data_IF_424975876023
#
_entry.id   IF_424975876023
#
_cell.length_a   1.000
_cell.length_b   1.000
_cell.length_c   1.000
_cell.angle_alpha   90.00
_cell.angle_beta   90.00
_cell.angle_gamma   90.00
#
_symmetry.space_group_name_H-M   'P 1'
#
loop_
_entity.id
_entity.type
_entity.pdbx_description
1 polymer ?
#
# COMPACT_ATOMS: atom_id res chain seq x y z
N UNK A 1 5.69 16.37 -29.87
CA UNK A 1 6.19 17.16 -28.74
C UNK A 1 4.73 17.56 -27.95
N UNK A 2 5.47 17.45 -26.16
CA UNK A 2 5.06 17.32 -25.31
C UNK A 2 4.65 19.10 -24.90
N UNK A 3 3.14 19.00 -24.98
CA UNK A 3 2.47 20.35 -24.72
C UNK A 3 1.39 20.33 -23.29
N UNK A 4 1.70 21.18 -22.36
CA UNK A 4 0.71 21.21 -21.00
C UNK A 4 -0.05 22.19 -21.50
N UNK A 5 -1.16 21.88 -20.65
CA UNK A 5 -2.29 22.95 -21.10
C UNK A 5 -2.83 22.62 -19.62
N UNK A 6 -3.38 23.97 -19.26
CA UNK A 6 -4.18 24.08 -18.26
C UNK A 6 -5.44 24.94 -18.53
N UNK A 7 -6.33 24.25 -18.52
CA UNK A 7 -7.42 24.65 -19.28
C UNK A 7 -8.19 25.83 -18.62
N UNK A 8 -8.51 26.35 -17.14
CA UNK A 8 -8.67 27.49 -16.17
C UNK A 8 -8.10 28.35 -16.29
N UNK A 9 -6.86 28.44 -16.25
CA UNK A 9 -6.23 29.56 -16.84
C UNK A 9 -5.71 29.80 -14.99
N UNK A 10 -5.94 28.77 -13.93
CA UNK A 10 -5.73 29.02 -12.58
C UNK A 10 -4.54 28.76 -12.39
N UNK A 11 -3.17 28.68 -12.95
CA UNK A 11 -1.68 28.24 -12.84
C UNK A 11 -1.88 26.58 -11.74
N UNK A 12 -2.94 25.90 -13.23
CA UNK A 12 -2.78 24.33 -12.81
C UNK A 12 -2.52 23.64 -14.33
N UNK A 13 -1.36 22.64 -14.58
CA UNK A 13 -1.82 22.15 -15.64
C UNK A 13 -2.90 20.54 -15.01
N UNK A 14 -3.96 20.65 -16.06
CA UNK A 14 -5.25 19.98 -16.12
C UNK A 14 -4.68 18.67 -17.11
N UNK A 15 -3.31 18.94 -18.12
CA UNK A 15 -3.29 17.59 -18.93
C UNK A 15 -2.17 18.12 -19.78
N UNK A 16 -1.49 16.74 -20.23
CA UNK A 16 -0.36 16.92 -21.08
C UNK A 16 -0.35 16.15 -22.08
N UNK A 17 -0.57 16.93 -23.14
CA UNK A 17 -0.26 15.94 -24.83
C UNK A 17 0.50 16.02 -25.65
N UNK A 18 0.29 15.26 -26.61
CA UNK A 18 1.36 15.07 -27.82
C UNK A 18 1.01 16.17 -28.69
N UNK A 19 0.98 17.08 -29.51
CA UNK A 19 1.10 17.76 -30.55
C UNK A 19 2.24 17.91 -31.64
N UNK A 20 1.58 18.37 -32.73
CA UNK A 20 2.58 18.92 -33.83
C UNK A 20 3.30 20.02 -33.47
N UNK A 21 2.60 20.94 -32.94
CA UNK A 21 2.87 22.74 -32.36
C UNK A 21 2.23 22.91 -30.98
N UNK A 22 2.68 23.97 -30.30
CA UNK A 22 1.57 24.70 -29.10
C UNK A 22 0.48 25.43 -29.66
N UNK A 23 0.83 25.79 -30.92
CA UNK A 23 -0.61 26.83 -31.90
C UNK A 23 -1.08 25.53 -32.34
N UNK A 24 -1.14 24.41 -32.84
CA UNK A 24 -1.97 23.49 -33.21
C UNK A 24 -2.91 23.40 -31.47
N UNK A 25 -2.22 23.01 -30.82
CA UNK A 25 -3.19 22.53 -29.18
C UNK A 25 -3.54 23.69 -28.52
N UNK A 26 -2.99 25.15 -29.20
CA UNK A 26 -4.25 26.02 -28.67
C UNK A 26 -5.27 26.60 -29.57
N UNK A 27 -5.05 25.90 -30.55
CA UNK A 27 -6.47 26.42 -31.59
C UNK A 27 -7.35 24.84 -31.00
N UNK A 28 -7.03 23.81 -30.14
CA UNK A 28 -7.74 22.88 -29.90
C UNK A 28 -8.54 22.78 -28.55
N UNK A 29 -8.03 24.04 -27.90
CA UNK A 29 -8.47 24.27 -26.25
C UNK A 29 -8.51 26.05 -26.21
N UNK A 30 -8.97 26.72 -27.05
CA UNK A 30 -9.09 28.26 -27.17
C UNK A 30 -9.19 28.63 -25.60
N UNK A 31 -8.72 29.70 -24.70
CA UNK A 31 -8.42 30.19 -23.60
C UNK A 31 -8.08 29.43 -22.78
N UNK A 32 -7.50 28.07 -23.25
CA UNK A 32 -6.46 27.62 -21.91
C UNK A 32 -4.81 28.19 -22.11
N UNK A 33 -3.96 28.47 -21.13
CA UNK A 33 -2.81 28.17 -21.28
C UNK A 33 -2.14 26.99 -22.08
N UNK A 34 -1.52 27.47 -23.13
CA UNK A 34 -0.94 26.11 -23.72
C UNK A 34 0.68 26.62 -23.61
N UNK A 35 1.29 25.30 -23.45
CA UNK A 35 2.62 26.22 -23.80
C UNK A 35 3.88 24.55 -23.54
N UNK A 36 4.63 24.74 -24.26
CA UNK A 36 5.90 23.41 -24.89
C UNK A 36 6.30 23.23 -23.11
N UNK A 37 6.43 21.58 -22.70
CA UNK A 37 7.33 21.32 -21.84
C UNK A 37 7.11 19.51 -21.77
N UNK A 38 8.73 19.37 -21.33
CA UNK A 38 9.33 18.12 -21.67
C UNK A 38 8.86 17.70 -20.01
N UNK A 39 8.73 18.56 -19.20
CA UNK A 39 8.88 18.28 -17.48
C UNK A 39 7.76 18.42 -16.92
N UNK A 40 7.12 19.05 -17.25
CA UNK A 40 5.58 19.44 -16.64
C UNK A 40 4.46 18.64 -16.57
N UNK A 41 4.01 18.16 -15.64
CA UNK A 41 3.06 17.41 -16.00
C UNK A 41 1.66 18.00 -15.02
N UNK A 42 0.44 17.06 -15.54
CA UNK A 42 -0.92 16.89 -14.57
C UNK A 42 -0.48 17.23 -13.50
N UNK A 43 -1.17 18.39 -12.39
CA UNK A 43 -1.18 18.87 -11.19
C UNK A 43 -0.51 19.44 -10.49
N UNK A 44 0.52 19.73 -11.85
CA UNK A 44 1.57 20.88 -11.34
C UNK A 44 1.42 22.35 -10.62
N UNK A 45 1.35 22.94 -10.29
CA UNK A 45 1.15 24.33 -10.05
C UNK A 45 2.26 25.49 -10.18
N UNK A 46 1.65 26.34 -10.95
CA UNK A 46 2.89 27.45 -11.10
C UNK A 46 3.14 27.84 -9.74
N UNK A 47 4.49 28.27 -10.02
CA UNK A 47 5.10 29.59 -8.72
C UNK A 47 4.78 31.16 -8.64
N UNK A 48 4.34 31.73 -9.83
CA UNK A 48 4.30 32.84 -10.33
C UNK A 48 5.37 33.72 -10.35
N UNK A 49 6.24 33.03 -10.40
CA UNK A 49 7.80 33.80 -11.02
C UNK A 49 8.33 32.89 -12.52
N UNK A 50 7.27 31.89 -13.34
CA UNK A 50 7.76 31.26 -14.50
C UNK A 50 8.20 30.07 -14.35
N UNK A 51 7.80 29.59 -12.66
CA UNK A 51 8.69 28.00 -12.96
C UNK A 51 7.49 27.20 -12.25
N UNK A 52 7.20 25.97 -12.32
CA UNK A 52 6.33 25.13 -11.82
C UNK A 52 6.99 24.14 -10.56
N UNK A 53 5.86 23.74 -9.68
CA UNK A 53 5.75 22.69 -8.74
C UNK A 53 5.24 21.74 -9.02
N UNK A 54 6.06 20.54 -8.96
CA UNK A 54 5.58 19.16 -8.80
C UNK A 54 4.46 19.39 -7.98
N UNK A 55 3.25 18.07 -8.17
CA UNK A 55 2.36 18.12 -7.08
C UNK A 55 3.32 16.96 -6.04
N UNK A 56 2.46 16.51 -4.90
CA UNK A 56 3.16 15.71 -4.01
C UNK A 56 2.87 14.40 -4.70
N UNK A 57 4.59 13.69 -4.58
CA UNK A 57 4.39 12.32 -4.34
C UNK A 57 3.32 11.41 -3.58
N UNK A 58 2.11 10.93 -4.68
CA UNK A 58 1.25 10.10 -3.50
C UNK A 58 2.01 9.24 -2.82
N UNK A 59 2.14 8.43 -1.67
CA UNK A 59 2.57 7.59 -0.99
C UNK A 59 2.77 6.39 -1.90
N UNK A 60 3.83 5.83 -2.42
CA UNK A 60 3.54 4.70 -2.68
C UNK A 60 3.03 3.61 -1.50
N UNK A 61 1.78 2.20 -1.55
CA UNK A 61 1.37 1.64 -0.81
C UNK A 61 2.18 0.48 -1.09
N UNK A 62 3.13 0.09 -0.46
CA UNK A 62 3.86 -0.83 -0.47
C UNK A 62 2.60 -2.38 -0.40
N UNK A 63 2.95 -3.08 -1.55
CA UNK A 63 2.00 -4.09 -2.01
C UNK A 63 2.25 -5.04 -1.02
N UNK A 64 0.81 -5.69 0.13
CA UNK A 64 0.87 -5.93 1.06
C UNK A 64 1.11 -7.59 0.85
N UNK A 65 2.22 -8.21 1.62
CA UNK A 65 3.13 -9.11 1.11
C UNK A 65 2.04 -10.48 2.19
N UNK A 66 1.70 -11.10 1.23
CA UNK A 66 0.42 -12.59 1.70
C UNK A 66 1.24 -13.94 1.19
N UNK A 67 0.52 -14.94 2.12
CA UNK A 67 1.06 -16.34 2.41
C UNK A 67 -0.09 -16.97 2.06
N UNK A 68 0.19 -18.19 1.47
CA UNK A 68 -0.98 -19.45 1.54
C UNK A 68 -1.11 -19.56 3.10
N UNK A 69 -2.54 -19.63 3.64
CA UNK A 69 -2.75 -20.19 5.07
C UNK A 69 -1.95 -21.30 5.51
N UNK A 70 -2.28 -22.66 4.77
CA UNK A 70 -1.52 -23.56 5.25
C UNK A 70 -0.25 -23.49 5.20
N UNK A 71 0.55 -22.29 4.24
CA UNK A 71 1.88 -22.15 4.52
C UNK A 71 2.89 -21.57 5.58
N UNK A 72 1.46 -20.50 6.09
CA UNK A 72 1.67 -19.69 7.45
C UNK A 72 1.55 -20.61 8.19
N UNK A 73 0.87 -21.41 8.83
CA UNK A 73 0.82 -22.72 9.77
C UNK A 73 1.97 -23.42 9.65
N UNK A 74 2.24 -23.77 8.68
CA UNK A 74 3.29 -24.78 8.60
C UNK A 74 4.96 -23.55 8.69
N UNK A 75 4.84 -22.22 9.12
CA UNK A 75 6.27 -21.47 9.52
C UNK A 75 6.06 -22.08 11.18
N UNK A 76 5.34 -22.36 11.65
CA UNK A 76 5.13 -22.98 13.22
C UNK A 76 5.65 -24.23 13.37
N UNK A 77 6.52 -24.15 14.22
CA UNK A 77 6.60 -25.77 14.67
C UNK A 77 5.52 -27.12 15.08
N UNK A 78 5.87 -28.03 14.98
CA UNK A 78 4.43 -28.97 15.58
C UNK A 78 4.10 -28.33 16.91
N UNK A 79 5.29 -27.96 18.06
CA UNK A 79 5.12 -27.84 19.19
C UNK A 79 4.80 -26.61 19.72
N UNK A 80 5.00 -25.51 19.17
CA UNK A 80 4.02 -24.07 18.80
C UNK A 80 3.02 -24.21 18.40
N UNK A 81 2.09 -25.29 17.37
CA UNK A 81 1.08 -25.30 16.71
C UNK A 81 0.13 -26.46 17.93
N UNK A 82 0.79 -27.25 19.02
CA UNK A 82 0.01 -28.10 20.06
C UNK A 82 -0.36 -26.87 21.27
N UNK A 83 1.13 -26.44 21.32
CA UNK A 83 0.63 -25.19 22.35
C UNK A 83 -0.21 -23.88 22.46
N UNK A 84 0.06 -23.68 21.37
CA UNK A 84 -1.14 -22.91 20.96
C UNK A 84 -2.72 -23.58 21.30
N UNK A 85 -2.99 -24.42 20.49
CA UNK A 85 -4.27 -25.34 20.51
C UNK A 85 -4.42 -25.61 22.09
N UNK A 86 -3.21 -25.62 22.86
CA UNK A 86 -3.78 -26.38 24.26
C UNK A 86 -4.50 -25.02 25.18
N UNK A 87 -3.13 -23.69 25.07
CA UNK A 87 -4.19 -23.18 25.45
C UNK A 87 -4.95 -21.78 25.15
N UNK A 88 -5.45 -22.09 23.83
CA UNK A 88 -6.91 -21.80 23.33
C UNK A 88 -7.93 -22.80 24.29
N UNK A 89 -7.93 -23.64 24.74
CA UNK A 89 -8.82 -24.23 25.42
C UNK A 89 -9.56 -23.52 27.07
N UNK A 90 -8.17 -22.83 27.41
CA UNK A 90 -8.40 -22.15 28.71
C UNK A 90 -8.29 -20.16 28.63
N UNK A 91 -7.92 -19.65 27.08
CA UNK A 91 -7.56 -18.46 26.60
C UNK A 91 -8.30 -18.10 25.86
N UNK A 92 -9.64 -17.25 25.42
CA UNK A 92 -10.95 -17.23 24.52
C UNK A 92 -10.18 -15.94 23.93
N UNK A 93 -8.37 -15.59 23.91
CA UNK A 93 -8.48 -14.46 22.87
C UNK A 93 -7.52 -15.54 21.93
N UNK A 94 -6.98 -16.16 22.64
CA UNK A 94 -6.06 -17.11 21.62
C UNK A 94 -7.58 -18.37 20.79
N UNK A 95 -7.90 -18.72 21.59
CA UNK A 95 -9.41 -19.49 20.50
C UNK A 95 -9.69 -18.51 20.05
N UNK A 96 -10.15 -17.43 20.11
CA UNK A 96 -10.57 -16.47 19.08
C UNK A 96 -9.67 -16.46 18.00
N UNK A 97 -8.35 -16.03 17.70
CA UNK A 97 -7.58 -15.53 16.83
C UNK A 97 -7.11 -16.93 16.13
N UNK A 98 -7.00 -17.86 16.57
CA UNK A 98 -6.62 -19.44 16.04
C UNK A 98 -7.88 -19.79 15.09
N UNK A 99 -8.36 -19.94 15.68
CA UNK A 99 -9.69 -19.92 15.16
C UNK A 99 -10.16 -19.23 13.66
N UNK A 100 -9.71 -18.03 13.80
CA UNK A 100 -10.10 -17.05 12.69
C UNK A 100 -8.81 -17.74 11.65
N UNK A 101 -7.42 -17.60 12.17
CA UNK A 101 -6.65 -18.06 11.24
C UNK A 101 -6.45 -19.48 10.70
N UNK A 102 -7.41 -20.56 11.03
CA UNK A 102 -7.84 -21.50 10.96
C UNK A 102 -8.88 -22.01 9.87
N UNK A 103 -9.66 -21.12 9.83
CA UNK A 103 -11.16 -21.09 9.17
C UNK A 103 -10.38 -21.52 7.78
N UNK A 104 -11.23 -22.54 7.19
CA UNK A 104 -10.81 -22.85 5.51
C UNK A 104 -11.20 -21.61 4.24
N UNK A 105 -11.74 -21.21 4.75
CA UNK A 105 -12.28 -20.30 3.98
C UNK A 105 -11.28 -18.99 3.77
N UNK A 106 -10.15 -18.77 4.91
CA UNK A 106 -9.07 -17.73 4.33
C UNK A 106 -8.44 -18.63 4.03
N UNK A 107 -8.07 -17.80 2.86
CA UNK A 107 -6.96 -18.70 1.64
C UNK A 107 -5.75 -18.02 1.61
N UNK A 108 -5.57 -16.94 1.89
CA UNK A 108 -4.33 -16.11 2.34
C UNK A 108 -3.88 -15.44 3.59
N UNK A 109 -3.01 -15.02 4.70
CA UNK A 109 -2.54 -14.17 5.35
C UNK A 109 -1.77 -13.31 4.99
N UNK A 110 -2.33 -12.08 5.41
CA UNK A 110 -1.29 -10.69 4.92
C UNK A 110 -0.46 -10.59 6.00
N UNK A 111 0.91 -10.63 6.02
CA UNK A 111 1.76 -10.27 7.09
C UNK A 111 2.28 -9.14 7.95
N UNK A 112 1.79 -7.97 7.53
CA UNK A 112 1.42 -7.22 7.73
C UNK A 112 -0.07 -6.32 8.58
N UNK A 113 -0.85 -7.69 8.67
CA UNK A 113 -1.90 -7.19 8.92
C UNK A 113 -1.98 -7.10 10.80
N UNK A 114 -2.59 -5.94 11.06
CA UNK A 114 -2.37 -5.25 12.46
C UNK A 114 -3.01 -6.47 13.45
N UNK A 115 -4.27 -7.29 12.77
CA UNK A 115 -4.91 -8.25 14.06
C UNK A 115 -3.85 -9.55 13.82
N UNK A 116 -3.42 -10.21 12.95
CA UNK A 116 -2.02 -11.27 13.12
C UNK A 116 -0.91 -10.50 14.16
N UNK A 117 -0.21 -9.54 13.48
CA UNK A 117 0.71 -8.66 14.09
C UNK A 117 -0.13 -9.02 15.60
N UNK A 118 -0.92 -8.63 16.34
CA UNK A 118 -1.76 -8.34 17.61
C UNK A 118 -1.40 -9.76 18.42
N UNK A 119 -2.28 -10.70 17.09
CA UNK A 119 -1.90 -11.95 18.21
C UNK A 119 -1.17 -12.45 18.09
N UNK A 120 -0.04 -12.55 17.34
CA UNK A 120 0.96 -12.91 17.37
C UNK A 120 2.25 -12.46 18.78
N UNK A 121 1.82 -11.11 19.05
CA UNK A 121 2.18 -10.47 20.27
C UNK A 121 1.78 -10.63 21.32
N UNK A 122 0.05 -11.85 21.59
CA UNK A 122 0.12 -11.53 22.69
C UNK A 122 0.25 -13.40 22.74
N UNK A 123 0.90 -14.04 21.57
CA UNK A 123 1.22 -15.60 22.00
C UNK A 123 2.72 -15.32 22.37
N UNK A 124 3.28 -14.19 21.94
CA UNK A 124 4.95 -13.85 22.69
C UNK A 124 4.16 -13.35 24.10
N UNK A 125 3.40 -12.34 24.70
CA UNK A 125 2.65 -12.62 26.03
C UNK A 125 2.66 -13.73 27.18
N UNK A 126 1.83 -14.52 26.51
CA UNK A 126 1.43 -15.85 27.25
C UNK A 126 2.75 -16.62 27.25
N UNK A 127 4.18 -16.21 26.88
CA UNK A 127 4.79 -16.84 26.47
C UNK A 127 4.82 -18.41 26.02
N UNK A 128 4.18 -18.01 24.93
CA UNK A 128 4.00 -19.42 24.07
C UNK A 128 4.97 -19.43 22.51
N UNK A 129 5.85 -18.84 22.69
CA UNK A 129 6.51 -18.38 21.57
C UNK A 129 7.63 -17.24 22.49
N UNK A 130 8.82 -17.21 21.58
CA UNK A 130 9.71 -15.54 21.69
C UNK A 130 9.28 -14.49 20.76
N UNK A 131 9.99 -13.35 21.10
CA UNK A 131 9.83 -12.08 20.33
C UNK A 131 10.33 -12.64 19.12
N UNK A 132 11.74 -12.87 19.06
CA UNK A 132 12.67 -13.42 17.65
C UNK A 132 11.46 -14.66 16.99
N UNK A 133 11.07 -15.59 17.91
CA UNK A 133 10.31 -16.76 17.28
C UNK A 133 9.10 -16.09 15.71
N UNK A 134 8.69 -14.99 16.90
CA UNK A 134 7.20 -14.17 16.08
C UNK A 134 7.92 -13.71 14.73
N UNK A 135 9.05 -12.60 15.14
CA UNK A 135 9.18 -12.03 13.78
C UNK A 135 9.73 -12.96 12.94
N UNK A 136 10.07 -14.47 12.79
CA UNK A 136 10.43 -15.28 12.44
C UNK A 136 9.61 -15.88 11.50
N UNK A 137 8.31 -15.97 12.15
CA UNK A 137 6.93 -16.63 11.23
C UNK A 137 6.21 -15.24 10.60
N UNK A 138 6.33 -14.28 11.02
CA UNK A 138 5.96 -13.04 10.07
C UNK A 138 6.69 -12.61 8.97
N UNK A 139 8.30 -12.70 8.54
CA UNK A 139 9.29 -12.69 8.13
C UNK A 139 8.64 -12.52 6.75
N UNK A 140 8.63 -11.93 5.45
CA UNK A 140 8.33 -11.93 4.40
C UNK A 140 9.20 -13.31 3.73
#
# INVERSE_FOLDING_TARGET
MRVAIDQDSNGVVDNVIEAESVEAAQSMFPGASVFASDEVGPGWVSDGEGGWQAPPELPTTKDPVRIDTPLFLMRFTPQERIGIRQAAKTDLVIEDWFAIINDPRLAYIELGDPNLTAGMGYLVQQELMTEARAQEVLAP
#
